data_IF_054761999802
#
_entry.id   IF_054761999802
#
_cell.length_a   1.000
_cell.length_b   1.000
_cell.length_c   1.000
_cell.angle_alpha   90.00
_cell.angle_beta   90.00
_cell.angle_gamma   90.00
#
_symmetry.space_group_name_H-M   'P 1'
#
loop_
_entity.id
_entity.type
_entity.pdbx_description
1 polymer ?
#
# COMPACT_ATOMS: atom_id res chain seq x y z
N UNK A 1 11.16 -16.78 4.39
CA UNK A 1 11.28 -15.74 5.28
C UNK A 1 9.97 -14.40 4.68
N UNK A 2 9.63 -14.38 3.44
CA UNK A 2 8.48 -13.62 3.41
C UNK A 2 6.88 -13.44 4.05
N UNK A 3 6.71 -14.58 4.11
CA UNK A 3 5.27 -14.61 5.02
C UNK A 3 5.17 -13.92 6.07
N UNK A 4 6.39 -14.07 6.89
CA UNK A 4 6.68 -13.19 8.10
C UNK A 4 6.88 -12.02 7.83
N UNK A 5 6.99 -11.01 6.42
CA UNK A 5 7.41 -10.08 6.25
C UNK A 5 6.12 -9.72 6.16
N UNK A 6 5.31 -9.81 5.33
CA UNK A 6 3.97 -10.02 4.96
C UNK A 6 2.80 -9.55 6.48
N UNK A 7 3.00 -10.59 7.29
CA UNK A 7 2.46 -10.93 8.14
C UNK A 7 2.95 -9.95 9.07
N UNK A 8 4.11 -9.07 9.26
CA UNK A 8 4.77 -8.08 10.11
C UNK A 8 3.82 -6.65 9.30
N UNK A 9 3.63 -6.72 8.38
CA UNK A 9 3.37 -5.62 7.33
C UNK A 9 1.51 -5.46 7.77
N UNK A 10 1.12 -6.51 7.44
CA UNK A 10 -0.53 -6.72 8.16
C UNK A 10 -0.56 -6.25 9.13
N UNK A 11 0.33 -6.63 10.08
CA UNK A 11 -0.01 -6.46 11.52
C UNK A 11 0.30 -4.65 12.03
N UNK A 12 1.39 -4.36 11.31
CA UNK A 12 1.97 -3.08 11.50
C UNK A 12 0.87 -2.16 11.12
N UNK A 13 0.23 -2.26 9.69
CA UNK A 13 -1.01 -1.40 9.43
C UNK A 13 -2.15 -1.02 10.00
N UNK A 14 -2.47 -2.42 10.44
CA UNK A 14 -3.66 -2.79 11.51
C UNK A 14 -3.63 -1.51 12.56
N UNK A 15 -2.06 -1.79 13.41
CA UNK A 15 -2.12 -0.59 14.43
C UNK A 15 -1.94 0.57 14.14
N UNK A 16 -0.94 1.05 12.87
CA UNK A 16 -1.53 2.45 12.41
C UNK A 16 -3.16 2.90 12.35
N UNK A 17 -4.26 2.08 11.62
CA UNK A 17 -5.12 2.23 11.83
C UNK A 17 -6.44 2.25 12.65
N UNK A 18 -5.80 1.43 13.89
CA UNK A 18 -6.46 1.92 15.19
C UNK A 18 -5.49 3.24 15.96
N UNK A 19 -4.06 2.82 16.20
CA UNK A 19 -3.68 4.41 16.25
C UNK A 19 -4.37 5.97 15.85
N UNK A 20 -4.68 5.79 14.66
CA UNK A 20 -5.62 6.75 13.75
C UNK A 20 -6.93 7.15 13.63
N UNK A 21 -7.48 6.12 14.50
CA UNK A 21 -9.05 6.14 14.86
C UNK A 21 -8.78 6.31 16.27
N UNK A 22 -7.84 5.71 17.36
CA UNK A 22 -7.87 6.04 18.40
C UNK A 22 -7.72 7.50 18.69
N UNK A 23 -6.87 8.63 17.85
CA UNK A 23 -6.68 9.98 17.17
C UNK A 23 -7.64 10.25 17.62
N UNK A 24 -8.63 9.60 16.59
CA UNK A 24 -9.61 10.84 15.95
C UNK A 24 -10.84 10.52 17.08
N UNK A 25 -11.36 9.56 17.53
CA UNK A 25 -11.93 8.96 18.66
C UNK A 25 -11.67 10.01 20.01
N UNK A 26 -10.78 10.78 19.83
CA UNK A 26 -10.81 11.67 21.42
C UNK A 26 -9.98 10.34 22.31
N UNK A 27 -9.74 9.57 22.16
CA UNK A 27 -8.77 8.45 23.19
C UNK A 27 -7.65 8.90 23.47
N UNK A 28 -6.87 10.34 23.61
CA UNK A 28 -5.68 11.09 23.58
C UNK A 28 -5.20 11.04 24.83
N UNK A 29 -4.65 9.99 25.50
CA UNK A 29 -4.16 9.20 27.05
C UNK A 29 -3.05 9.87 26.66
N UNK A 30 -1.84 10.45 27.70
CA UNK A 30 -0.77 10.77 27.17
C UNK A 30 -0.26 9.10 27.31
N UNK A 31 -0.42 7.86 27.66
CA UNK A 31 0.40 6.82 27.70
C UNK A 31 0.22 6.51 26.30
N UNK A 32 -0.99 6.55 25.51
CA UNK A 32 -1.19 6.25 23.63
C UNK A 32 -0.89 7.20 23.08
N UNK A 33 -1.03 8.65 23.70
CA UNK A 33 -0.77 10.01 22.70
C UNK A 33 0.66 10.66 23.71
N UNK A 34 1.48 10.19 23.57
CA UNK A 34 2.23 11.36 24.69
C UNK A 34 3.35 12.45 24.35
N UNK A 35 2.62 13.21 22.81
CA UNK A 35 2.80 14.20 22.43
C UNK A 35 1.54 14.69 21.82
N UNK A 36 1.84 15.62 21.61
CA UNK A 36 0.33 16.44 20.79
C UNK A 36 0.74 17.13 19.50
N UNK A 37 -0.31 15.46 18.88
CA UNK A 37 -0.06 15.48 17.60
C UNK A 37 -1.21 15.96 16.95
N UNK A 38 -1.17 16.57 15.50
CA UNK A 38 -2.47 17.24 14.95
C UNK A 38 -3.41 16.43 14.36
N UNK A 39 -4.70 17.04 14.27
CA UNK A 39 -5.80 16.00 13.72
C UNK A 39 -4.94 15.28 11.64
N UNK A 40 -4.18 16.06 11.63
CA UNK A 40 -4.26 15.28 9.97
C UNK A 40 -3.44 14.22 10.39
N UNK A 41 -2.17 14.25 11.67
CA UNK A 41 -1.61 13.05 11.59
C UNK A 41 -2.04 11.96 12.05
N UNK A 42 -3.26 11.49 12.82
CA UNK A 42 -4.36 10.85 12.61
C UNK A 42 -5.11 9.87 11.13
N UNK A 43 -5.59 11.00 10.67
CA UNK A 43 -5.72 10.91 9.04
C UNK A 43 -4.50 10.44 8.07
N UNK A 44 -3.40 10.63 8.09
CA UNK A 44 -2.34 9.74 7.81
C UNK A 44 -2.00 8.56 8.29
N UNK A 45 -1.93 8.56 9.54
CA UNK A 45 -1.84 7.24 10.07
C UNK A 45 -2.97 5.59 9.76
N UNK A 46 -4.07 6.38 9.16
CA UNK A 46 -5.03 5.78 9.37
C UNK A 46 -5.49 5.55 7.76
N UNK A 47 -5.03 6.35 6.54
CA UNK A 47 -4.89 5.86 5.25
C UNK A 47 -4.07 5.27 5.09
N UNK A 48 -2.67 5.72 5.26
CA UNK A 48 -1.26 4.68 4.96
C UNK A 48 -1.50 3.34 6.08
N UNK A 49 -1.94 3.43 7.02
CA UNK A 49 -2.45 2.27 7.69
C UNK A 49 -2.74 1.17 6.97
N UNK A 50 -4.28 1.37 6.47
CA UNK A 50 -5.21 0.83 5.62
C UNK A 50 -4.55 0.43 4.55
N UNK A 51 -3.51 1.36 3.73
CA UNK A 51 -2.98 0.78 1.95
C UNK A 51 -1.85 -0.70 3.11
N UNK A 52 -1.33 0.34 3.70
CA UNK A 52 -0.06 -1.26 4.43
C UNK A 52 -1.00 -2.63 4.67
N UNK A 53 -1.89 -2.35 5.51
CA UNK A 53 -2.78 -3.25 5.51
C UNK A 53 -3.16 -4.24 4.35
N UNK A 54 -3.62 -3.66 3.76
CA UNK A 54 -4.13 -4.05 2.46
C UNK A 54 -3.33 -5.19 1.68
N UNK A 55 -2.44 -4.31 1.43
CA UNK A 55 -0.94 -4.91 0.93
C UNK A 55 -0.46 -6.56 1.71
N UNK A 56 -0.22 -6.31 3.12
CA UNK A 56 0.35 -6.98 3.69
C UNK A 56 -1.10 -8.15 3.84
N UNK A 57 -2.54 -7.97 3.83
CA UNK A 57 -3.31 -9.42 3.31
C UNK A 57 -3.02 -9.86 1.91
N UNK A 58 -3.10 -8.89 0.99
CA UNK A 58 -3.40 -9.63 -0.32
C UNK A 58 -1.69 -10.08 -0.34
N UNK A 59 -0.85 -9.78 0.05
CA UNK A 59 0.61 -10.79 0.07
C UNK A 59 0.50 -11.85 0.80
N UNK A 60 -0.13 -11.93 1.81
CA UNK A 60 -0.47 -13.21 3.00
C UNK A 60 -1.18 -14.21 2.00
N UNK A 61 -2.15 -13.65 1.17
CA UNK A 61 -3.35 -14.75 0.28
C UNK A 61 -2.69 -15.13 -0.88
N UNK A 62 -1.74 -14.12 -1.67
CA UNK A 62 -0.51 -14.03 -2.54
C UNK A 62 -0.03 -15.55 -2.26
N UNK A 63 0.73 -15.48 -1.30
CA UNK A 63 1.60 -16.84 -0.94
C UNK A 63 0.80 -18.18 -1.24
N UNK A 64 -0.48 -18.15 -1.12
CA UNK A 64 -1.53 -19.39 -1.24
C UNK A 64 -1.51 -20.24 -2.48
N UNK A 65 -1.60 -19.04 -3.44
CA UNK A 65 -2.15 -19.00 -4.70
C UNK A 65 -0.69 -19.27 -5.94
N UNK A 66 -0.92 -19.76 -6.55
CA UNK A 66 0.02 -20.22 -7.89
C UNK A 66 -0.36 -19.06 -8.29
N UNK A 67 1.12 -18.63 -9.54
CA UNK A 67 1.07 -17.36 -9.87
C UNK A 67 0.06 -17.55 -11.09
N UNK A 68 -0.68 -16.75 -11.33
CA UNK A 68 -1.80 -16.68 -11.94
C UNK A 68 -1.40 -16.49 -13.75
N UNK A 69 -0.05 -15.73 -13.67
CA UNK A 69 0.55 -15.73 -15.35
C UNK A 69 1.76 -15.84 -15.95
N UNK A 70 1.99 -16.00 -16.75
CA UNK A 70 3.03 -16.52 -17.17
C UNK A 70 4.41 -15.17 -16.81
N UNK A 71 3.53 -13.90 -16.87
CA UNK A 71 4.62 -12.79 -16.84
C UNK A 71 4.24 -12.12 -15.57
N UNK A 72 3.74 -12.95 -14.13
CA UNK A 72 3.94 -12.36 -13.21
C UNK A 72 5.44 -11.66 -12.32
N UNK A 73 6.40 -12.22 -12.50
CA UNK A 73 7.17 -11.18 -11.94
C UNK A 73 7.53 -9.90 -12.61
N UNK A 74 7.00 -10.09 -13.54
CA UNK A 74 7.02 -8.36 -14.91
C UNK A 74 6.55 -7.26 -13.95
N UNK A 75 5.02 -7.97 -13.84
CA UNK A 75 4.14 -6.87 -13.49
C UNK A 75 4.47 -6.77 -11.83
N UNK A 76 5.29 -7.76 -10.94
CA UNK A 76 5.50 -7.35 -9.55
C UNK A 76 6.87 -6.41 -9.67
N UNK A 77 8.18 -6.89 -10.41
CA UNK A 77 9.67 -5.96 -10.85
C UNK A 77 8.76 -4.72 -10.62
N UNK A 78 7.73 -4.55 -12.25
CA UNK A 78 7.45 -2.81 -12.53
C UNK A 78 6.38 -2.30 -10.77
N UNK A 79 5.59 -2.79 -10.62
CA UNK A 79 5.07 -2.64 -9.08
C UNK A 79 5.84 -2.11 -7.80
N UNK A 80 7.26 -2.72 -7.78
CA UNK A 80 8.42 -2.57 -7.10
C UNK A 80 8.81 -1.27 -7.23
N UNK A 81 9.19 -0.96 -8.52
CA UNK A 81 10.06 -0.09 -9.27
C UNK A 81 9.27 1.36 -9.18
N UNK A 82 8.19 1.24 -9.33
CA UNK A 82 7.48 2.39 -8.99
C UNK A 82 6.79 2.76 -7.89
N UNK A 83 6.39 2.19 -6.83
CA UNK A 83 6.79 2.23 -5.63
C UNK A 83 7.66 3.34 -5.17
N UNK A 84 8.29 2.72 -5.51
CA UNK A 84 10.00 3.30 -4.78
C UNK A 84 10.07 5.11 -5.51
N UNK A 85 9.51 5.00 -6.80
CA UNK A 85 9.48 6.32 -7.63
C UNK A 85 8.51 7.03 -6.74
N UNK A 86 7.04 6.73 -6.52
CA UNK A 86 6.67 7.14 -5.75
C UNK A 86 7.12 8.12 -4.17
N UNK A 87 8.12 6.96 -3.75
CA UNK A 87 8.77 7.69 -2.10
C UNK A 87 9.66 8.15 -2.45
N UNK A 88 10.40 8.29 -3.59
CA UNK A 88 11.55 9.59 -4.17
C UNK A 88 10.22 11.04 -4.26
N UNK A 89 9.29 10.86 -4.93
CA UNK A 89 8.37 11.95 -5.13
C UNK A 89 7.94 12.59 -3.99
N UNK A 90 7.64 11.94 -3.16
CA UNK A 90 7.19 12.14 -1.43
C UNK A 90 8.55 12.83 -1.16
N UNK A 91 9.70 12.38 -0.88
CA UNK A 91 10.69 12.86 -0.69
C UNK A 91 10.97 14.49 -0.83
N UNK A 92 11.14 14.65 -2.28
CA UNK A 92 11.27 15.36 -2.69
C UNK A 92 10.48 16.49 -2.89
N UNK A 93 8.69 16.49 -2.92
CA UNK A 93 8.05 17.11 -2.60
C UNK A 93 7.78 17.42 -0.87
N UNK A 94 8.26 16.93 0.07
CA UNK A 94 8.10 17.37 1.30
C UNK A 94 9.19 18.30 1.68
N UNK A 95 10.37 17.81 1.46
CA UNK A 95 11.73 18.71 1.14
C UNK A 95 11.48 19.73 0.85
N UNK A 96 11.15 20.08 -0.66
CA UNK A 96 10.77 21.30 -1.19
C UNK A 96 9.58 22.67 -1.14
N UNK A 97 8.31 21.70 -1.00
CA UNK A 97 6.95 22.11 -0.92
C UNK A 97 6.56 22.18 0.58
N UNK A 98 6.30 21.20 1.27
CA UNK A 98 5.89 21.30 3.07
C UNK A 98 6.60 22.52 3.71
N UNK A 99 7.59 22.60 3.28
CA UNK A 99 8.68 23.68 4.10
C UNK A 99 8.01 25.26 4.12
N UNK A 100 6.82 25.54 2.31
CA UNK A 100 6.80 26.48 1.92
C UNK A 100 5.19 26.62 2.11
N UNK A 101 4.40 25.63 2.43
CA UNK A 101 2.75 25.34 2.53
C UNK A 101 2.41 25.80 3.87
N UNK A 102 1.30 26.25 4.06
CA UNK A 102 0.50 26.48 5.77
C UNK A 102 0.28 25.11 5.77
N UNK A 103 0.44 25.09 7.29
CA UNK A 103 1.22 24.28 8.11
C UNK A 103 0.05 22.88 8.35
N UNK A 104 -1.36 23.36 7.89
CA UNK A 104 -3.06 22.87 7.85
C UNK A 104 -2.96 22.48 6.61
N UNK A 105 -2.10 22.27 5.36
CA UNK A 105 -2.13 21.58 4.20
C UNK A 105 -0.74 20.92 3.94
N UNK A 106 0.02 21.45 4.65
CA UNK A 106 1.71 20.21 4.66
C UNK A 106 1.22 18.87 4.57
N UNK A 107 0.31 18.22 5.01
CA UNK A 107 -0.03 16.66 5.33
C UNK A 107 -0.03 15.95 3.72
N UNK A 108 -1.26 17.31 3.01
CA UNK A 108 -1.60 16.70 1.46
C UNK A 108 -0.19 16.30 0.74
N UNK A 109 0.95 16.63 1.00
CA UNK A 109 1.95 16.78 0.31
C UNK A 109 3.00 15.05 0.71
N UNK A 110 2.44 14.33 1.74
CA UNK A 110 2.82 12.92 2.17
C UNK A 110 1.99 12.15 1.79
N UNK A 111 0.72 12.87 1.39
CA UNK A 111 -0.50 11.57 1.04
C UNK A 111 -0.48 11.87 -0.21
N UNK A 112 -0.82 12.65 -1.07
CA UNK A 112 -1.15 12.86 -2.85
C UNK A 112 -0.18 12.21 -3.80
N UNK A 113 1.14 12.22 -3.39
CA UNK A 113 1.44 11.10 -4.52
C UNK A 113 1.32 9.84 -4.42
N UNK A 114 0.91 9.44 -2.86
CA UNK A 114 0.81 7.72 -2.68
C UNK A 114 -0.44 7.44 -3.69
N UNK A 115 -1.31 8.37 -2.79
CA UNK A 115 -2.56 7.81 -3.67
C UNK A 115 -3.09 8.18 -5.04
N UNK A 116 -2.56 8.91 -5.60
CA UNK A 116 -2.46 8.96 -7.29
C UNK A 116 -1.33 8.10 -7.53
N UNK A 117 -0.13 8.39 -7.06
CA UNK A 117 0.37 6.43 -7.43
C UNK A 117 -0.35 5.54 -7.64
N UNK A 118 -0.28 5.06 -6.39
CA UNK A 118 -0.94 3.77 -6.51
C UNK A 118 -2.05 3.04 -7.24
N UNK A 119 -2.97 4.40 -7.53
CA UNK A 119 -4.51 4.36 -8.72
C UNK A 119 -3.60 4.55 -9.56
N UNK A 120 -2.63 5.14 -10.24
CA UNK A 120 -2.23 5.09 -11.64
C UNK A 120 -1.34 3.95 -11.94
N UNK A 121 -0.65 3.18 -10.77
CA UNK A 121 -0.15 1.92 -11.01
C UNK A 121 -1.24 0.83 -11.27
N UNK A 122 -1.80 0.65 -10.38
CA UNK A 122 -3.31 -0.35 -10.60
C UNK A 122 -3.51 0.05 -11.98
N UNK A 123 -4.48 1.10 -12.47
CA UNK A 123 -4.84 1.17 -13.98
C UNK A 123 -3.79 0.59 -15.11
N UNK A 124 -2.41 0.82 -14.54
CA UNK A 124 -1.67 0.84 -15.31
C UNK A 124 -1.13 -0.75 -15.44
N UNK A 125 -0.96 -1.57 -14.77
CA UNK A 125 -1.41 -2.73 -14.56
C UNK A 125 -2.20 -3.35 -14.86
N UNK A 126 -3.52 -3.12 -14.60
CA UNK A 126 -4.41 -3.62 -15.50
C UNK A 126 -4.48 -3.60 -17.16
N UNK A 127 -4.14 -2.40 -17.71
CA UNK A 127 -3.93 -2.20 -19.06
C UNK A 127 -3.09 -2.97 -19.44
N UNK A 128 -1.64 -3.50 -19.01
CA UNK A 128 -0.96 -4.26 -19.61
C UNK A 128 -1.41 -5.78 -19.46
N UNK A 129 -1.82 -5.81 -18.33
CA UNK A 129 -2.42 -7.32 -18.08
C UNK A 129 -3.49 -7.70 -19.02
N UNK A 130 -4.35 -7.10 -19.40
CA UNK A 130 -5.55 -6.63 -20.76
C UNK A 130 -4.78 -6.90 -22.06
N UNK A 131 -3.95 -5.88 -22.24
CA UNK A 131 -2.81 -5.83 -23.34
C UNK A 131 -1.96 -7.30 -23.82
N UNK A 132 -2.00 -8.43 -22.63
CA UNK A 132 -0.91 -9.12 -22.94
C UNK A 132 -1.94 -10.38 -22.71
N UNK A 133 -2.76 -10.80 -22.68
CA UNK A 133 -4.21 -11.21 -22.65
C UNK A 133 -3.96 -12.38 -21.15
N UNK A 134 -3.26 -11.75 -20.40
CA UNK A 134 -2.67 -12.53 -18.73
C UNK A 134 -4.25 -12.21 -17.80
N UNK A 135 -5.21 -11.16 -18.55
CA UNK A 135 -6.41 -11.07 -17.38
C UNK A 135 -7.21 -12.37 -16.84
N UNK A 136 -7.26 -13.36 -17.83
CA UNK A 136 -7.89 -14.29 -17.31
C UNK A 136 -7.65 -15.38 -16.51
N UNK A 137 -7.58 -15.89 -15.21
CA UNK A 137 -6.93 -17.05 -14.57
C UNK A 137 -6.93 -18.09 -15.89
N UNK A 138 -5.97 -18.92 -16.69
CA UNK A 138 -6.47 -19.93 -16.87
C UNK A 138 -6.80 -20.82 -15.75
N UNK A 139 -8.17 -21.68 -16.20
CA UNK A 139 -8.12 -22.61 -15.44
C UNK A 139 -7.40 -23.75 -15.46
N UNK A 140 -7.14 -24.48 -14.88
CA UNK A 140 -6.06 -25.67 -14.79
C UNK A 140 -6.80 -26.86 -15.23
N UNK A 141 -6.99 -26.81 -16.25
CA UNK A 141 -7.82 -28.23 -16.59
C UNK A 141 -6.63 -29.17 -16.01
N UNK A 142 -7.06 -29.83 -14.84
CA UNK A 142 -6.29 -31.05 -14.30
C UNK A 142 -6.71 -32.32 -15.41
N UNK A 143 -5.80 -32.72 -16.51
CA UNK A 143 -6.07 -33.75 -17.37
C UNK A 143 -5.62 -34.88 -16.52
N UNK A 144 -6.13 -35.37 -15.54
CA UNK A 144 -5.85 -37.13 -15.14
C UNK A 144 -5.45 -37.68 -16.15
N UNK A 145 -3.77 -38.33 -15.30
CA UNK A 145 -2.83 -38.98 -16.01
C UNK A 145 -4.31 -40.20 -16.66
N UNK A 146 -4.11 -40.72 -17.49
CA UNK A 146 -4.82 -42.19 -18.05
C UNK A 146 -4.12 -43.19 -17.73
N UNK A 147 -4.12 -43.97 -16.95
CA UNK A 147 -4.00 -45.39 -16.45
C UNK A 147 -2.58 -46.43 -17.26
#
# INVERSE_FOLDING_TARGET
MDWLASGLAAVAGGAFVLWGIGGLAGLQTKFLYPFNYPTAFFIIGLVAGAAIANSGVIDLIGYTRQPTSKRWWWYEHMNRFLSGYIATVTAFLVQNVASRMPFEFSWIVWVAPSVIGTIAIAKWIKHYKAKFGDAKPKMVTRTSPQS
#
